data_IF_218385756119
#
_entry.id   IF_218385756119
#
_cell.length_a   1.000
_cell.length_b   1.000
_cell.length_c   1.000
_cell.angle_alpha   90.00
_cell.angle_beta   90.00
_cell.angle_gamma   90.00
#
_symmetry.space_group_name_H-M   'P 1'
#
loop_
_entity.id
_entity.type
_entity.pdbx_description
1 polymer ?
#
# COMPACT_ATOMS: atom_id res chain seq x y z
N UNK A 1 -15.08 2.53 -28.99
CA UNK A 1 -14.12 2.69 -28.51
C UNK A 1 -12.91 1.99 -29.40
N UNK A 2 -11.67 2.76 -29.75
CA UNK A 2 -10.96 2.96 -30.49
C UNK A 2 -9.67 2.45 -30.09
N UNK A 3 -8.56 1.79 -30.35
CA UNK A 3 -7.34 1.49 -29.57
C UNK A 3 -6.05 3.16 -28.58
N UNK A 4 -6.38 4.35 -29.22
CA UNK A 4 -6.01 5.13 -29.04
C UNK A 4 -6.78 6.31 -27.65
N UNK A 5 -8.17 5.88 -27.89
CA UNK A 5 -9.01 6.10 -26.86
C UNK A 5 -8.72 4.84 -25.55
N UNK A 6 -9.15 3.66 -25.86
CA UNK A 6 -8.79 2.70 -25.03
C UNK A 6 -7.22 2.88 -24.32
N UNK A 7 -6.34 3.21 -24.95
CA UNK A 7 -4.92 3.81 -24.04
C UNK A 7 -5.01 4.98 -23.17
N UNK A 8 -5.65 6.10 -23.66
CA UNK A 8 -5.86 6.92 -23.09
C UNK A 8 -6.74 6.83 -21.99
N UNK A 9 -8.00 5.87 -21.82
CA UNK A 9 -8.99 5.69 -20.45
C UNK A 9 -8.22 5.15 -19.72
N UNK A 10 -7.76 3.99 -20.12
CA UNK A 10 -6.82 3.20 -18.70
C UNK A 10 -5.89 3.60 -18.60
N UNK A 11 -5.12 4.37 -19.05
CA UNK A 11 -3.96 5.09 -18.86
C UNK A 11 -4.30 6.08 -17.53
N UNK A 12 -5.55 7.36 -17.76
CA UNK A 12 -5.92 8.21 -17.04
C UNK A 12 -6.36 7.86 -15.90
N UNK A 13 -7.47 6.66 -15.92
CA UNK A 13 -7.54 5.74 -14.98
C UNK A 13 -6.66 5.63 -13.82
N UNK A 14 -6.07 4.83 -14.27
CA UNK A 14 -4.92 4.34 -13.36
C UNK A 14 -3.89 4.74 -12.80
N UNK A 15 -3.36 6.26 -13.74
CA UNK A 15 -2.11 6.62 -13.35
C UNK A 15 -2.64 8.23 -13.21
N UNK A 16 -3.76 8.58 -13.63
CA UNK A 16 -4.23 10.20 -13.54
C UNK A 16 -3.50 10.72 -15.07
N UNK A 17 -2.92 12.31 -14.43
CA UNK A 17 -2.85 12.96 -15.93
C UNK A 17 -1.34 12.89 -16.13
N UNK A 18 -0.59 12.34 -15.72
CA UNK A 18 0.35 11.86 -15.59
C UNK A 18 1.21 10.34 -16.46
N UNK A 19 0.24 9.56 -16.73
CA UNK A 19 -0.54 8.42 -17.48
C UNK A 19 0.77 7.70 -18.31
N UNK A 20 1.15 8.84 -19.18
CA UNK A 20 1.92 8.07 -20.73
C UNK A 20 3.32 7.36 -20.00
N UNK A 21 4.00 8.01 -19.44
CA UNK A 21 4.82 7.18 -18.72
C UNK A 21 5.02 5.80 -17.86
N UNK A 22 4.02 5.88 -17.22
CA UNK A 22 3.78 4.83 -16.18
C UNK A 22 3.10 3.66 -17.18
N UNK A 23 2.58 3.81 -18.12
CA UNK A 23 1.78 3.00 -18.69
C UNK A 23 2.77 2.54 -20.03
N UNK A 24 3.33 3.07 -20.48
CA UNK A 24 4.56 2.81 -21.28
C UNK A 24 5.44 1.83 -20.81
N UNK A 25 5.84 1.72 -19.36
CA UNK A 25 6.88 1.17 -18.19
C UNK A 25 6.08 -0.30 -18.62
N UNK A 26 4.73 -0.26 -17.70
CA UNK A 26 3.99 -1.38 -17.80
C UNK A 26 3.56 -2.31 -18.52
N UNK A 27 2.90 -1.79 -20.09
CA UNK A 27 2.93 -2.36 -21.45
C UNK A 27 4.14 -2.70 -21.88
N UNK A 28 5.53 -2.07 -21.45
CA UNK A 28 6.68 -2.72 -21.98
C UNK A 28 6.88 -2.19 -23.51
N UNK A 29 6.47 -0.68 -23.94
CA UNK A 29 7.07 -0.17 -24.83
C UNK A 29 7.88 1.25 -24.64
N UNK A 30 8.19 1.58 -25.12
CA UNK A 30 8.99 3.04 -25.27
C UNK A 30 8.23 4.38 -25.03
N UNK A 31 8.35 5.46 -24.67
CA UNK A 31 7.16 6.67 -24.32
C UNK A 31 6.84 7.26 -25.42
N UNK A 32 7.92 7.44 -26.06
CA UNK A 32 7.70 7.56 -27.79
C UNK A 32 7.11 6.98 -28.57
N UNK A 33 6.82 5.50 -28.59
CA UNK A 33 5.72 5.05 -29.22
C UNK A 33 4.27 5.29 -28.51
N UNK A 34 3.79 5.85 -27.25
CA UNK A 34 2.79 6.19 -26.85
C UNK A 34 1.95 8.05 -27.29
N UNK A 35 3.58 8.22 -27.32
CA UNK A 35 3.22 9.50 -27.97
C UNK A 35 2.88 9.47 -29.74
N UNK A 36 3.56 8.31 -30.10
CA UNK A 36 3.02 8.24 -31.71
C UNK A 36 1.76 7.62 -31.91
N UNK A 37 1.35 6.75 -31.12
CA UNK A 37 0.04 6.08 -30.89
C UNK A 37 -1.03 7.11 -30.49
N UNK A 38 -0.95 8.29 -29.55
CA UNK A 38 -1.55 9.45 -29.38
C UNK A 38 -2.03 9.85 -30.96
N UNK A 39 -1.19 10.17 -31.61
CA UNK A 39 -1.37 10.69 -32.95
C UNK A 39 -1.88 10.36 -34.37
N UNK A 40 -2.00 8.59 -34.05
CA UNK A 40 -2.11 7.78 -34.80
C UNK A 40 -1.26 7.73 -36.03
N UNK A 41 -0.11 8.09 -35.67
CA UNK A 41 1.00 7.79 -36.44
C UNK A 41 2.04 6.11 -36.58
N UNK A 42 1.59 5.56 -35.35
CA UNK A 42 1.87 4.66 -34.96
C UNK A 42 0.84 3.76 -34.48
N UNK A 43 0.64 2.29 -34.94
CA UNK A 43 -0.22 0.67 -33.73
C UNK A 43 0.78 0.59 -32.98
N UNK A 44 0.20 0.43 -31.65
CA UNK A 44 0.36 -0.68 -30.49
C UNK A 44 0.06 -2.12 -30.91
N UNK A 45 0.90 -2.90 -31.63
CA UNK A 45 0.50 -4.34 -31.43
C UNK A 45 0.18 -5.19 -30.46
N UNK A 46 -1.44 -5.61 -30.42
CA UNK A 46 -1.86 -6.19 -29.00
C UNK A 46 -2.02 -5.56 -27.78
N UNK A 47 -2.33 -4.11 -28.08
CA UNK A 47 -2.68 -3.18 -26.55
C UNK A 47 -3.51 -3.62 -26.34
N UNK A 48 -4.73 -4.32 -26.40
CA UNK A 48 -5.61 -4.51 -25.38
C UNK A 48 -5.26 -5.60 -24.64
N UNK A 49 -4.13 -6.84 -24.84
CA UNK A 49 -4.16 -7.63 -23.87
C UNK A 49 -2.76 -7.34 -23.49
N UNK A 50 -1.66 -6.63 -23.72
CA UNK A 50 -0.50 -5.78 -23.26
C UNK A 50 -1.43 -4.72 -22.16
N UNK A 51 -1.90 -4.21 -22.37
CA UNK A 51 -2.74 -3.37 -21.41
C UNK A 51 -3.50 -4.12 -20.11
N UNK A 52 -4.26 -5.59 -20.37
CA UNK A 52 -4.61 -6.46 -19.91
C UNK A 52 -3.72 -7.21 -18.16
N UNK A 53 -2.77 -7.98 -19.10
CA UNK A 53 -1.36 -8.44 -18.57
C UNK A 53 -1.11 -7.72 -17.94
N UNK A 54 -0.35 -6.54 -17.98
CA UNK A 54 0.03 -5.35 -17.51
C UNK A 54 -0.79 -4.83 -16.05
N UNK A 55 -2.20 -4.70 -16.39
CA UNK A 55 -3.13 -4.40 -14.90
C UNK A 55 -3.05 -5.45 -14.35
N UNK A 56 -3.25 -6.82 -14.80
CA UNK A 56 -3.47 -7.92 -14.12
C UNK A 56 -2.14 -8.40 -13.31
N UNK A 57 -0.84 -8.00 -13.41
CA UNK A 57 0.59 -8.36 -12.86
C UNK A 57 0.29 -7.15 -11.82
N UNK A 58 -0.12 -5.58 -11.71
CA UNK A 58 -0.15 -4.92 -11.32
C UNK A 58 -0.73 -4.95 -10.23
N UNK A 59 -2.43 -5.66 -10.32
CA UNK A 59 -3.33 -5.42 -9.27
C UNK A 59 -2.92 -7.05 -8.21
N UNK A 60 -2.32 -8.09 -8.97
CA UNK A 60 -1.66 -8.76 -8.16
C UNK A 60 -0.26 -8.44 -7.14
N UNK A 61 0.76 -7.59 -7.31
CA UNK A 61 1.86 -6.86 -6.70
C UNK A 61 0.89 -5.93 -5.69
N UNK A 62 -0.56 -5.23 -6.34
CA UNK A 62 -0.97 -4.45 -4.83
C UNK A 62 -1.84 -5.42 -3.77
N UNK A 63 -2.56 -6.64 -4.20
CA UNK A 63 -3.03 -7.48 -3.63
C UNK A 63 -1.95 -8.00 -2.45
N UNK A 64 -0.70 -8.53 -3.11
CA UNK A 64 0.34 -8.71 -2.35
C UNK A 64 1.11 -7.66 -1.42
N UNK A 65 0.87 -6.17 -1.45
CA UNK A 65 1.47 -5.40 -0.77
C UNK A 65 0.00 -5.58 0.61
N UNK A 66 -1.45 -5.44 -0.01
CA UNK A 66 -1.74 -5.30 1.03
C UNK A 66 -1.85 -6.15 2.33
N UNK A 67 -1.37 -7.73 1.72
CA UNK A 67 -1.56 -8.87 2.37
C UNK A 67 -0.19 -9.16 3.43
N UNK A 68 0.78 -7.67 2.75
CA UNK A 68 2.30 -7.48 3.94
C UNK A 68 1.62 -6.34 4.74
N UNK A 69 0.82 -5.74 4.23
CA UNK A 69 0.23 -4.48 5.92
C UNK A 69 -0.64 -5.26 6.72
N UNK A 70 -0.97 -6.40 6.12
CA UNK A 70 -2.77 -7.12 6.91
C UNK A 70 -1.87 -8.36 7.61
N UNK A 71 -0.40 -8.51 7.61
CA UNK A 71 -0.11 -9.75 8.59
C UNK A 71 -0.08 -9.45 9.46
N UNK A 72 0.20 -8.09 10.21
CA UNK A 72 0.02 -8.29 11.58
C UNK A 72 -1.39 -7.58 12.41
N UNK A 73 -2.49 -7.46 11.28
CA UNK A 73 -3.47 -6.88 11.73
C UNK A 73 -3.98 -8.16 12.50
N UNK A 74 -5.19 -7.66 13.10
CA UNK A 74 -6.12 -8.21 14.90
C UNK A 74 -7.38 -7.35 14.55
N UNK A 75 -8.11 -8.36 14.95
CA UNK A 75 -9.34 -7.54 15.79
C UNK A 75 -9.30 -7.46 17.18
N UNK A 76 -9.53 -6.05 17.50
CA UNK A 76 -9.60 -5.26 18.52
C UNK A 76 -10.21 -6.10 19.80
N UNK A 77 -11.16 -7.01 19.53
CA UNK A 77 -11.22 -8.14 20.34
C UNK A 77 -10.17 -9.07 20.49
N UNK A 78 -9.55 -9.26 19.63
CA UNK A 78 -8.44 -10.60 20.14
C UNK A 78 -7.41 -9.88 20.79
N UNK A 79 -7.35 -8.45 21.18
CA UNK A 79 -6.48 -7.81 21.95
C UNK A 79 -6.63 -7.67 23.13
N UNK A 80 -6.08 -8.88 24.32
CA UNK A 80 -6.19 -8.08 25.31
C UNK A 80 -4.80 -7.84 26.00
N UNK A 81 -5.20 -7.73 27.33
CA UNK A 81 -4.07 -7.11 28.72
C UNK A 81 -2.81 -7.97 28.46
N UNK A 82 -2.94 -8.92 27.79
CA UNK A 82 -1.64 -9.94 27.87
C UNK A 82 -0.96 -9.18 26.75
N UNK A 83 -1.39 -9.19 25.74
CA UNK A 83 -1.05 -8.96 24.09
C UNK A 83 -0.39 -7.34 24.35
N UNK A 84 -0.90 -6.46 24.96
CA UNK A 84 -0.33 -5.21 25.25
C UNK A 84 0.15 -5.23 26.19
N UNK A 85 1.07 -6.19 27.44
CA UNK A 85 1.66 -5.99 28.19
C UNK A 85 3.13 -6.71 27.96
N UNK A 86 2.62 -7.58 26.60
CA UNK A 86 3.87 -8.34 25.74
C UNK A 86 4.69 -6.95 24.80
N UNK A 87 4.08 -6.55 24.11
CA UNK A 87 4.68 -5.57 23.16
C UNK A 87 4.82 -4.13 24.57
N UNK A 88 4.37 -3.38 25.49
CA UNK A 88 5.01 -2.64 26.28
C UNK A 88 6.67 -3.43 26.86
N UNK A 89 6.58 -4.19 27.31
CA UNK A 89 7.48 -5.07 28.35
C UNK A 89 8.87 -5.33 27.06
N UNK A 90 8.01 -5.68 25.84
CA UNK A 90 9.53 -5.50 24.62
C UNK A 90 10.77 -4.36 24.78
N UNK A 91 10.41 -3.30 25.43
CA UNK A 91 10.90 -1.94 25.52
C UNK A 91 11.70 -1.59 27.06
N UNK A 92 12.46 -1.03 26.90
CA UNK A 92 12.95 -0.39 28.05
C UNK A 92 12.40 0.69 28.62
N UNK A 93 12.00 1.09 29.46
CA UNK A 93 11.52 2.70 29.48
C UNK A 93 12.48 3.11 30.59
N UNK A 94 12.71 4.70 30.78
CA UNK A 94 13.33 5.39 31.75
C UNK A 94 12.90 5.11 33.25
N UNK A 95 11.42 4.74 33.48
CA UNK A 95 10.44 4.82 34.56
C UNK A 95 9.24 3.96 34.84
N UNK A 96 8.40 3.42 35.58
CA UNK A 96 7.36 2.92 35.52
C UNK A 96 6.22 3.78 34.94
N UNK A 97 6.39 5.12 35.20
CA UNK A 97 5.61 6.27 35.17
C UNK A 97 4.90 6.13 32.94
N UNK A 98 6.45 5.96 32.70
CA UNK A 98 6.48 6.16 30.73
C UNK A 98 6.00 4.85 30.49
N UNK A 99 5.99 3.85 31.45
CA UNK A 99 5.48 2.15 31.25
C UNK A 99 4.22 2.34 31.14
N UNK A 100 3.70 3.14 32.13
CA UNK A 100 2.50 3.15 32.16
C UNK A 100 2.06 4.01 30.70
N UNK A 101 2.08 5.28 30.82
CA UNK A 101 1.87 5.80 29.73
C UNK A 101 1.70 5.09 28.83
N UNK A 102 2.28 4.06 28.25
CA UNK A 102 2.58 3.65 26.71
C UNK A 102 1.72 2.65 26.65
N UNK A 103 1.58 2.13 28.27
CA UNK A 103 -0.10 1.04 28.31
C UNK A 103 -1.27 1.42 28.22
N UNK A 104 -1.38 3.01 28.64
CA UNK A 104 -2.46 3.33 28.72
C UNK A 104 -2.80 3.84 27.09
N UNK A 105 -1.55 4.36 26.37
CA UNK A 105 -1.62 4.64 25.08
C UNK A 105 -2.18 3.81 24.09
N UNK A 106 -1.57 2.27 24.35
CA UNK A 106 -2.00 0.85 23.56
C UNK A 106 -3.18 0.81 23.40
N UNK A 107 -3.57 0.41 24.73
CA UNK A 107 -4.97 0.27 25.22
C UNK A 107 -6.15 0.97 24.32
N UNK A 108 -5.78 2.22 24.88
CA UNK A 108 -7.15 3.45 24.17
C UNK A 108 -6.66 3.64 22.50
N UNK A 109 -5.67 2.91 21.48
CA UNK A 109 -5.96 3.04 20.32
C UNK A 109 -5.85 1.93 19.75
N UNK A 110 -6.25 0.37 20.62
CA UNK A 110 -6.85 -0.27 20.20
C UNK A 110 -8.73 -0.37 19.44
N UNK A 111 -8.69 -0.38 18.18
CA UNK A 111 -10.23 -0.30 17.81
C UNK A 111 -10.31 -1.81 17.05
N UNK A 112 -11.29 -1.96 16.26
CA UNK A 112 -12.04 -3.03 15.34
C UNK A 112 -11.49 -3.71 14.63
N UNK A 113 -10.19 -2.66 13.72
CA UNK A 113 -9.13 -3.69 12.78
C UNK A 113 -7.75 -2.32 13.74
N UNK A 114 -7.26 -3.75 14.10
CA UNK A 114 -5.84 -2.70 14.86
C UNK A 114 -4.58 -3.45 14.35
N UNK A 115 -3.49 -3.20 13.91
CA UNK A 115 -2.42 -3.70 13.47
C UNK A 115 -0.91 -3.47 14.60
N UNK A 116 -0.32 -4.38 14.85
CA UNK A 116 0.39 -4.68 16.01
C UNK A 116 1.57 -4.11 15.78
N UNK A 117 2.37 -3.35 14.77
CA UNK A 117 2.95 -2.36 14.20
C UNK A 117 2.95 -0.79 14.34
N UNK A 118 1.44 -1.08 14.44
CA UNK A 118 1.20 0.57 15.18
C UNK A 118 1.09 0.49 16.44
N UNK A 119 0.80 -0.06 17.13
CA UNK A 119 1.17 -0.55 18.89
C UNK A 119 2.20 -0.55 19.28
N UNK A 120 3.08 -1.16 18.43
CA UNK A 120 4.80 -1.02 18.84
C UNK A 120 4.92 0.14 18.70
N UNK A 121 4.89 0.68 17.82
CA UNK A 121 5.55 2.12 17.22
C UNK A 121 5.22 3.20 18.59
N UNK A 122 3.75 3.04 19.17
CA UNK A 122 3.60 3.53 20.29
C UNK A 122 4.53 3.63 21.29
N UNK A 123 4.80 2.27 21.76
CA UNK A 123 5.43 1.49 22.78
C UNK A 123 6.91 2.17 22.58
N UNK A 124 7.54 1.93 21.48
CA UNK A 124 9.14 2.58 20.78
C UNK A 124 8.75 3.96 21.18
N UNK A 125 7.99 4.82 20.65
CA UNK A 125 7.95 6.34 21.17
C UNK A 125 7.87 6.83 22.54
N UNK A 126 7.38 5.88 23.52
CA UNK A 126 7.09 5.79 24.99
C UNK A 126 8.86 5.57 25.30
N UNK A 127 9.48 4.68 25.19
CA UNK A 127 11.00 4.12 25.56
C UNK A 127 11.81 4.70 25.28
N UNK A 128 11.69 5.99 24.52
CA UNK A 128 13.19 6.89 24.02
C UNK A 128 12.64 8.16 25.11
N UNK A 129 12.04 8.16 25.68
CA UNK A 129 11.86 9.02 27.24
C UNK A 129 12.22 8.29 28.53
#
# INVERSE_FOLDING_TARGET
>A
MNNTEKLMAVGKLVYGDNWQSPISRDIGVDSRTIRYALKGEREINHLSSRLKEALEQKAEKLKSAIEIINSDKMSGDDIDVDIISDIVDGYEYSDEQYKKAAFDEINNAVCADTWLSDLDSIARKWSKY
#
